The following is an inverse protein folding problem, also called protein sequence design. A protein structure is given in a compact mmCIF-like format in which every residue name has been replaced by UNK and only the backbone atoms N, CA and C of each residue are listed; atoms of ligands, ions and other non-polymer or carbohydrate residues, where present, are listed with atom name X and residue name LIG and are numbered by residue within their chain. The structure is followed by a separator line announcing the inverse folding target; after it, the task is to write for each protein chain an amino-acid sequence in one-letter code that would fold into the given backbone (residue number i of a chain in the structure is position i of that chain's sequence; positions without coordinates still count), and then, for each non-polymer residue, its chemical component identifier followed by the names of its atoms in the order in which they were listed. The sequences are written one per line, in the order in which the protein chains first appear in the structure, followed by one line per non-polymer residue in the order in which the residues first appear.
data_IF_622447982311
#
_entry.id   IF_622447982311
#
_cell.length_a   1.000
_cell.length_b   1.000
_cell.length_c   1.000
_cell.angle_alpha   90.00
_cell.angle_beta   90.00
_cell.angle_gamma   90.00
#
_symmetry.space_group_name_H-M   'P 1'
#
loop_
_entity.id
_entity.type
_entity.pdbx_description
1 polymer ?
#
# COMPACT_ATOMS: atom_id res chain seq x y z
N UNK A 1 -8.14 7.73 -4.19
CA UNK A 1 -8.95 7.58 -2.93
C UNK A 1 -7.73 7.31 -2.26
N UNK A 2 -7.49 8.05 -1.10
CA UNK A 2 -6.32 8.96 -0.40
C UNK A 2 -6.44 7.73 0.74
N UNK A 3 -5.21 7.03 1.54
CA UNK A 3 -4.56 6.27 2.78
C UNK A 3 -3.77 6.45 3.47
N UNK A 4 -3.91 6.80 4.70
CA UNK A 4 -2.83 6.70 5.67
C UNK A 4 -2.18 5.37 5.80
N UNK A 5 -0.95 5.25 5.38
CA UNK A 5 0.22 4.02 6.01
C UNK A 5 1.25 4.43 6.51
N UNK A 6 1.95 3.22 7.19
CA UNK A 6 3.38 3.28 7.57
C UNK A 6 4.05 3.12 6.94
N UNK A 7 4.89 3.84 6.36
CA UNK A 7 6.98 3.49 5.68
C UNK A 7 7.15 2.45 6.46
N UNK A 8 7.92 1.83 6.18
CA UNK A 8 9.04 0.66 6.63
C UNK A 8 10.10 1.53 7.61
N UNK A 9 10.47 2.60 7.69
CA UNK A 9 11.08 4.03 8.50
C UNK A 9 10.39 4.00 9.88
N UNK A 10 9.12 3.75 9.95
CA UNK A 10 7.87 4.16 10.68
C UNK A 10 7.51 5.39 10.68
N UNK A 11 7.67 6.35 9.61
CA UNK A 11 6.81 7.35 8.66
C UNK A 11 5.36 7.63 8.53
N UNK A 12 4.69 8.13 8.68
CA UNK A 12 3.12 8.00 8.53
C UNK A 12 3.19 8.77 7.26
N UNK A 13 3.04 8.19 5.87
CA UNK A 13 2.16 8.67 4.74
C UNK A 13 0.99 8.75 4.33
N UNK A 14 0.98 9.76 3.51
CA UNK A 14 -0.67 9.93 2.72
C UNK A 14 -0.34 8.92 1.00
N UNK A 15 -0.81 7.68 0.65
CA UNK A 15 -0.83 7.03 -0.40
C UNK A 15 -2.02 7.55 -1.39
N UNK A 16 -1.73 7.85 -2.60
CA UNK A 16 -3.09 7.90 -3.59
C UNK A 16 -3.37 6.89 -4.43
N UNK A 17 -4.26 6.03 -3.45
CA UNK A 17 -4.18 4.11 -4.44
C UNK A 17 -5.07 4.43 -5.97
N UNK A 18 -5.37 5.59 -5.96
CA UNK A 18 -5.58 5.21 -6.68
C UNK A 18 -4.51 5.44 -8.13
N UNK A 19 -3.34 5.99 -7.89
CA UNK A 19 -1.97 6.16 -8.41
C UNK A 19 -1.52 4.54 -8.62
N UNK A 20 -2.05 3.87 -7.74
CA UNK A 20 -1.09 2.65 -7.15
C UNK A 20 -1.40 1.31 -8.63
N UNK A 21 -0.50 1.04 -9.45
CA UNK A 21 -0.70 0.03 -10.38
C UNK A 21 -0.91 -1.61 -9.90
N UNK A 22 -0.11 -1.75 -8.99
CA UNK A 22 0.13 -3.23 -8.29
C UNK A 22 0.72 -2.91 -6.45
N UNK A 23 0.43 -4.09 -6.03
CA UNK A 23 1.09 -4.30 -4.67
C UNK A 23 1.21 -5.46 -4.58
N UNK A 24 2.52 -5.75 -3.44
CA UNK A 24 2.89 -7.47 -2.89
C UNK A 24 3.40 -7.37 -1.90
N UNK A 25 3.21 -8.62 -1.36
CA UNK A 25 3.74 -8.74 -0.16
C UNK A 25 5.51 -8.48 -0.05
N UNK A 26 5.56 -7.99 0.52
CA UNK A 26 7.06 -7.39 0.93
C UNK A 26 7.80 -7.59 2.56
N UNK A 27 8.69 -8.38 2.66
CA UNK A 27 8.46 -9.09 3.94
C UNK A 27 7.36 -9.14 5.06
N UNK A 28 7.55 -8.57 5.82
CA UNK A 28 6.19 -8.75 6.67
C UNK A 28 5.05 -7.39 6.01
N UNK A 29 5.61 -6.91 5.14
CA UNK A 29 4.30 -5.70 4.87
C UNK A 29 4.20 -6.13 3.78
N UNK A 30 4.32 -4.36 2.96
CA UNK A 30 2.95 -4.23 1.73
C UNK A 30 4.46 -3.21 0.34
N UNK A 31 4.96 -3.75 -0.91
CA UNK A 31 5.68 -2.94 -1.74
C UNK A 31 4.04 -2.61 -2.31
N UNK A 32 4.37 -0.97 -2.63
CA UNK A 32 3.06 -0.73 -3.72
C UNK A 32 3.82 0.27 -4.70
N UNK A 33 3.65 -0.47 -5.84
CA UNK A 33 3.97 0.04 -7.14
C UNK A 33 3.30 1.71 -7.57
N UNK A 34 3.40 2.79 -7.89
CA UNK A 34 2.73 3.61 -8.57
C UNK A 34 2.81 4.34 -10.28
N UNK A 35 2.03 4.32 -10.63
CA UNK A 35 2.27 5.02 -11.69
C UNK A 35 3.30 5.88 -12.32
N UNK A 36 3.75 6.90 -11.23
CA UNK A 36 5.23 7.66 -11.25
C UNK A 36 6.02 6.57 -11.25
N UNK A 37 7.17 6.15 -12.09
CA UNK A 37 8.17 5.13 -12.17
C UNK A 37 9.02 5.15 -11.29
N UNK A 38 9.73 6.30 -10.61
CA UNK A 38 10.33 7.19 -9.29
C UNK A 38 9.65 6.85 -8.12
N UNK A 39 8.45 6.36 -8.31
CA UNK A 39 7.73 6.17 -7.03
C UNK A 39 7.02 5.10 -6.55
N UNK A 40 8.11 4.07 -5.73
CA UNK A 40 7.51 3.02 -5.30
C UNK A 40 7.34 3.00 -3.22
N UNK A 41 6.30 2.28 -2.92
CA UNK A 41 6.04 2.80 -1.37
C UNK A 41 6.87 1.60 -0.97
N UNK A 42 7.11 1.55 0.59
CA UNK A 42 7.64 -0.08 1.36
C UNK A 42 6.93 0.53 2.62
N UNK A 43 5.88 -0.10 2.63
CA UNK A 43 5.10 0.33 3.95
C UNK A 43 4.59 -0.85 5.10
N UNK A 44 4.62 -0.88 6.29
CA UNK A 44 4.62 -1.88 7.03
C UNK A 44 3.19 -2.62 7.20
N UNK A 45 2.23 -1.97 6.84
CA UNK A 45 0.55 -2.38 6.50
C UNK A 45 1.20 -4.28 5.82
N UNK A 46 0.34 -5.34 6.16
CA UNK A 46 -0.09 -6.01 4.97
C UNK A 46 -1.10 -6.12 3.98
N UNK A 47 -0.89 -6.88 2.81
CA UNK A 47 -2.11 -6.38 1.62
C UNK A 47 -3.59 -6.46 2.31
N UNK A 48 -3.54 -7.51 3.49
CA UNK A 48 -5.16 -7.68 3.80
C UNK A 48 -5.16 -6.62 4.52
N UNK A 49 -4.56 -5.93 5.39
CA UNK A 49 -5.01 -4.83 6.60
C UNK A 49 -5.50 -3.64 4.92
N UNK A 50 -4.03 -3.67 3.96
CA UNK A 50 -4.61 -2.36 3.37
C UNK A 50 -6.47 -2.75 2.40
N UNK A 51 -6.23 -3.93 2.00
CA UNK A 51 -7.72 -4.28 1.08
C UNK A 51 -8.84 -4.59 2.23
N UNK A 52 -8.78 -4.49 3.73
CA UNK A 52 -9.67 -4.48 4.42
C UNK A 52 -9.93 -2.57 4.75
N UNK A 53 -9.08 -2.12 4.69
CA UNK A 53 -9.10 -0.59 5.06
C UNK A 53 -9.40 0.38 4.03
N UNK A 54 -9.70 -0.17 2.43
CA UNK A 54 -9.74 0.34 1.27
C UNK A 54 -11.64 -0.55 1.24
N UNK A 55 -11.98 -1.17 1.82
CA UNK A 55 -13.79 -1.82 1.92
C UNK A 55 -13.45 -3.02 0.42
N UNK A 56 -11.80 -3.39 0.00
CA UNK A 56 -11.76 -4.42 -1.22
C UNK A 56 -12.19 -5.75 -0.26
N UNK A 57 -13.07 -6.45 -0.68
CA UNK A 57 -13.30 -8.04 -0.12
C UNK A 57 -12.44 -8.74 -1.28
N UNK A 58 -11.77 -9.32 -0.57
CA UNK A 58 -10.86 -10.68 -1.21
C UNK A 58 -12.33 -11.41 -1.33
N UNK A 59 -12.58 -11.71 -2.60
CA UNK A 59 -13.41 -12.90 -3.11
C UNK A 59 -13.00 -14.46 -2.78
N UNK A 60 -13.43 -15.29 -1.79
CA UNK A 60 -13.02 -16.41 -1.60
C UNK A 60 -13.13 -16.92 -2.95
#
# INVERSE_FOLDING_TARGET
MWIMLTDVSGDKIAVNFNHVLSYNVYGTGTRLVTLSADLTFFVRESTEEIETRLGIKVRE
#
